data_IF_589368289268
#
_entry.id   IF_589368289268
#
_cell.length_a   1.000
_cell.length_b   1.000
_cell.length_c   1.000
_cell.angle_alpha   90.00
_cell.angle_beta   90.00
_cell.angle_gamma   90.00
#
_symmetry.space_group_name_H-M   'P 1'
#
loop_
_entity.id
_entity.type
_entity.pdbx_description
1 polymer ?
#
# COMPACT_ATOMS: atom_id res chain seq x y z
N UNK A 1 -9.16 -1.39 0.22
CA UNK A 1 -7.70 -1.46 -0.61
C UNK A 1 -8.28 -0.72 -1.91
N UNK A 2 -7.40 0.86 -1.63
CA UNK A 2 -7.94 2.16 -2.91
C UNK A 2 -7.37 1.61 -3.98
N UNK A 3 -7.67 3.06 -4.71
CA UNK A 3 -6.82 2.87 -6.35
C UNK A 3 -5.33 3.66 -5.82
N UNK A 4 -4.09 3.39 -7.13
CA UNK A 4 -2.92 3.98 -6.41
C UNK A 4 -2.90 5.11 -7.15
N UNK A 5 -2.10 5.80 -6.18
CA UNK A 5 -1.85 7.53 -6.40
C UNK A 5 -1.51 8.52 -7.43
N UNK A 6 -0.87 7.03 -8.79
CA UNK A 6 -0.70 7.64 -9.96
C UNK A 6 -1.88 8.19 -10.94
N UNK A 7 -3.29 7.44 -10.09
CA UNK A 7 -4.90 7.69 -10.88
C UNK A 7 -5.13 9.30 -10.00
N UNK A 8 -6.22 8.92 -11.03
CA UNK A 8 -7.65 10.16 -10.29
C UNK A 8 -8.30 9.80 -9.23
N UNK A 9 -8.53 8.74 -8.72
CA UNK A 9 -9.18 7.91 -8.32
C UNK A 9 -8.88 7.52 -6.63
N UNK A 10 -7.96 7.68 -6.29
CA UNK A 10 -7.25 7.37 -5.09
C UNK A 10 -7.58 8.72 -3.92
N UNK A 11 -7.76 9.64 -3.81
CA UNK A 11 -8.42 10.96 -2.84
C UNK A 11 -9.67 10.46 -2.99
N UNK A 12 -10.77 10.33 -3.95
CA UNK A 12 -11.89 10.11 -3.72
C UNK A 12 -12.48 8.76 -2.71
N UNK A 13 -11.55 7.56 -3.41
CA UNK A 13 -12.00 6.22 -2.64
C UNK A 13 -11.71 6.53 -1.36
N UNK A 14 -10.24 7.37 -0.55
CA UNK A 14 -10.12 7.38 0.78
C UNK A 14 -11.59 8.28 0.85
N UNK A 15 -11.61 9.47 0.66
CA UNK A 15 -12.55 10.27 1.54
C UNK A 15 -13.91 9.69 1.46
N UNK A 16 -14.29 8.86 0.42
CA UNK A 16 -16.01 8.30 0.43
C UNK A 16 -15.99 6.84 1.42
N UNK A 17 -14.81 6.45 1.23
CA UNK A 17 -15.20 5.09 1.97
C UNK A 17 -14.46 5.75 4.03
N UNK A 18 -13.81 6.54 4.39
CA UNK A 18 -13.50 7.03 5.14
C UNK A 18 -14.62 7.37 6.15
N UNK A 19 -15.53 8.96 5.17
CA UNK A 19 -16.34 9.38 5.68
C UNK A 19 -17.72 8.42 5.97
N UNK A 20 -17.71 7.30 4.80
CA UNK A 20 -19.08 6.60 5.26
C UNK A 20 -19.01 5.21 6.15
N UNK A 21 -17.99 4.50 6.17
CA UNK A 21 -17.56 3.50 6.66
C UNK A 21 -16.43 4.17 8.32
N UNK A 22 -16.17 5.30 8.15
CA UNK A 22 -14.77 5.68 9.43
C UNK A 22 -14.81 4.70 10.97
N UNK A 23 -15.96 4.73 11.36
CA UNK A 23 -16.02 4.09 12.54
C UNK A 23 -16.12 2.83 13.03
N UNK A 24 -16.75 1.99 11.95
CA UNK A 24 -15.79 0.13 11.64
C UNK A 24 -14.74 -0.11 10.66
N UNK A 25 -14.04 1.01 10.45
CA UNK A 25 -12.72 0.69 9.21
C UNK A 25 -11.76 0.70 10.02
N UNK A 26 -10.92 0.09 10.03
CA UNK A 26 -9.84 -0.68 10.60
C UNK A 26 -8.31 -0.04 9.94
N UNK A 27 -8.13 -0.10 8.28
CA UNK A 27 -7.19 0.35 7.70
C UNK A 27 -7.37 0.26 6.29
N UNK A 28 -6.67 1.39 5.84
CA UNK A 28 -6.36 1.56 4.40
C UNK A 28 -5.31 0.78 3.80
N UNK A 29 -5.45 -0.36 2.58
CA UNK A 29 -4.64 -0.68 1.71
C UNK A 29 -3.96 0.03 0.62
N UNK A 30 -2.71 0.77 0.57
CA UNK A 30 -2.29 1.55 -0.09
C UNK A 30 -1.15 0.53 -1.04
N UNK A 31 -1.96 0.55 -2.40
CA UNK A 31 -1.46 -0.14 -3.73
C UNK A 31 0.22 0.62 -4.02
N UNK A 32 0.33 -0.21 -4.47
CA UNK A 32 1.95 0.20 -5.78
C UNK A 32 2.93 1.30 -5.10
N UNK A 33 3.32 0.88 -3.64
CA UNK A 33 4.02 2.21 -2.86
C UNK A 33 5.48 1.81 -3.35
N UNK A 34 5.78 2.93 -3.57
CA UNK A 34 7.35 3.15 -4.67
C UNK A 34 8.34 4.20 -3.36
N UNK A 35 7.38 5.07 -2.57
CA UNK A 35 8.28 5.78 -1.71
C UNK A 35 7.58 6.40 -0.74
N UNK A 36 8.18 6.42 0.36
CA UNK A 36 8.04 6.75 2.19
C UNK A 36 7.11 8.16 1.75
N UNK A 37 6.75 9.25 1.08
CA UNK A 37 5.80 10.17 0.91
C UNK A 37 4.86 9.72 0.34
N UNK A 38 4.22 8.96 -0.25
CA UNK A 38 3.10 8.34 -0.66
C UNK A 38 1.95 7.88 0.54
N UNK A 39 3.01 7.20 1.79
CA UNK A 39 2.59 6.97 2.99
C UNK A 39 2.29 8.03 3.95
N UNK A 40 3.35 9.08 3.56
CA UNK A 40 2.98 10.42 4.41
C UNK A 40 1.53 11.39 3.96
N UNK A 41 1.43 10.90 2.48
CA UNK A 41 0.62 11.67 1.93
C UNK A 41 -0.84 11.30 2.52
N UNK A 42 -1.21 9.69 2.54
CA UNK A 42 -2.02 8.73 3.25
C UNK A 42 -2.23 9.54 4.38
N UNK A 43 -1.50 9.51 5.72
CA UNK A 43 -1.91 9.60 6.58
C UNK A 43 -2.11 10.99 6.90
N UNK A 44 -1.34 11.90 6.28
CA UNK A 44 -1.79 13.39 6.42
C UNK A 44 -3.70 13.41 5.78
N UNK A 45 -3.94 12.55 4.81
CA UNK A 45 -5.05 13.34 4.54
C UNK A 45 -6.19 12.57 5.33
N UNK A 46 -5.88 10.80 5.68
CA UNK A 46 -6.30 10.19 6.53
C UNK A 46 -6.95 11.19 8.23
N UNK A 47 -5.05 11.92 8.84
CA UNK A 47 -5.65 12.38 10.01
C UNK A 47 -6.84 13.83 9.43
N UNK A 48 -6.76 14.44 8.33
CA UNK A 48 -8.01 15.31 7.92
C UNK A 48 -9.04 14.98 7.90
N UNK A 49 -9.67 14.65 7.02
CA UNK A 49 -10.54 13.65 7.71
C UNK A 49 -11.01 12.54 8.85
N UNK A 50 -10.41 12.24 9.69
CA UNK A 50 -10.68 12.12 10.88
C UNK A 50 -11.24 13.17 11.67
N UNK A 51 -10.60 14.41 11.90
CA UNK A 51 -11.00 15.30 12.53
C UNK A 51 -11.55 16.03 11.66
N UNK A 52 -12.54 15.67 10.75
CA UNK A 52 -13.24 16.79 10.24
C UNK A 52 -14.79 15.77 10.89
N UNK A 53 -14.44 14.54 10.91
CA UNK A 53 -15.24 13.50 11.14
C UNK A 53 -15.29 13.53 12.77
N UNK A 54 -14.78 13.84 13.25
CA UNK A 54 -14.52 13.53 15.03
C UNK A 54 -14.25 12.20 15.33
N UNK A 55 -13.53 11.32 14.20
CA UNK A 55 -12.69 10.01 14.91
C UNK A 55 -11.39 10.44 15.90
N UNK A 56 -11.27 9.70 16.31
CA UNK A 56 -9.56 9.59 17.03
C UNK A 56 -8.78 9.59 15.59
N UNK A 57 -7.79 10.62 16.34
CA UNK A 57 -6.54 11.23 15.36
C UNK A 57 -5.99 9.68 15.55
N UNK A 58 -5.54 9.04 14.21
CA UNK A 58 -4.10 8.33 14.27
C UNK A 58 -5.37 6.28 14.12
N UNK A 59 -6.34 6.31 14.72
CA UNK A 59 -6.64 5.23 14.42
C UNK A 59 -7.26 4.13 13.60
N UNK A 60 -7.03 4.48 12.04
CA UNK A 60 -6.87 3.77 10.98
C UNK A 60 -5.89 3.94 9.99
N UNK A 61 -5.28 2.68 10.63
CA UNK A 61 -3.75 2.37 9.70
C UNK A 61 -3.79 2.03 8.82
N UNK A 62 -2.15 1.93 8.47
CA UNK A 62 -1.96 1.46 6.55
C UNK A 62 -1.39 1.05 6.56
N UNK A 63 -1.50 -0.45 5.62
CA UNK A 63 -1.60 -1.51 5.14
C UNK A 63 -0.29 -1.51 3.56
N UNK A 64 1.04 -0.82 3.82
CA UNK A 64 1.38 -0.48 2.40
C UNK A 64 1.82 -1.83 1.17
N UNK A 65 1.48 -1.76 0.10
CA UNK A 65 1.74 -3.02 -0.68
C UNK A 65 3.19 -2.23 -1.98
N UNK A 66 3.98 -3.48 -1.15
CA UNK A 66 5.12 -3.53 -2.02
C UNK A 66 5.33 -4.68 -3.31
N UNK A 67 5.06 -3.47 -4.34
CA UNK A 67 5.29 -4.63 -5.76
C UNK A 67 5.59 -3.79 -7.20
N UNK A 68 6.81 -3.33 -6.94
CA UNK A 68 8.10 -3.03 -7.80
C UNK A 68 9.20 -3.31 -7.10
N UNK A 69 10.02 -3.05 -8.06
CA UNK A 69 11.79 -3.40 -7.53
C UNK A 69 11.95 -1.70 -6.88
N UNK A 70 11.13 -0.51 -7.37
CA UNK A 70 11.70 0.52 -6.36
C UNK A 70 11.32 0.50 -5.20
N UNK A 71 9.94 0.48 -4.80
CA UNK A 71 9.23 0.21 -3.71
C UNK A 71 10.14 -1.10 -2.63
N UNK A 72 10.88 -2.13 -3.07
CA UNK A 72 11.83 -2.81 -2.56
C UNK A 72 12.82 -2.46 -2.25
N UNK A 73 13.37 -1.62 -3.00
CA UNK A 73 14.70 -0.63 -3.08
C UNK A 73 14.54 0.12 -1.58
N UNK A 74 12.85 0.86 -1.36
CA UNK A 74 12.58 1.77 -0.42
C UNK A 74 12.35 1.45 0.99
N UNK A 75 12.26 -0.03 1.09
CA UNK A 75 11.46 -0.33 1.96
C UNK A 75 11.97 0.05 3.47
N UNK A 76 12.54 0.44 4.00
CA UNK A 76 13.33 1.15 5.06
C UNK A 76 12.41 2.29 5.34
N UNK A 77 12.50 2.82 4.33
CA UNK A 77 12.03 4.46 4.28
C UNK A 77 10.70 3.99 4.42
N UNK A 78 9.60 3.33 3.48
CA UNK A 78 8.39 3.00 3.08
C UNK A 78 8.08 3.10 4.33
N UNK A 79 8.80 1.83 5.65
CA UNK A 79 8.37 1.17 7.21
C UNK A 79 8.33 2.41 7.88
N UNK A 80 9.24 3.15 7.89
CA UNK A 80 9.05 4.19 8.72
C UNK A 80 8.36 5.25 8.75
N UNK A 81 7.77 5.53 7.69
CA UNK A 81 7.29 6.86 6.89
C UNK A 81 5.87 7.32 8.04
N UNK A 82 5.13 6.86 8.83
CA UNK A 82 4.26 6.81 9.46
C UNK A 82 4.01 5.92 10.80
N UNK A 83 3.78 6.54 11.89
CA UNK A 83 3.31 5.70 13.21
C UNK A 83 1.66 4.79 12.03
N UNK A 84 0.97 5.55 11.50
CA UNK A 84 0.09 4.77 10.96
C UNK A 84 -0.15 3.18 10.44
N UNK A 85 1.49 3.16 10.24
CA UNK A 85 2.27 1.90 9.07
C UNK A 85 1.80 0.86 9.88
N UNK A 86 0.97 -0.50 9.83
CA UNK A 86 1.11 -1.41 10.77
C UNK A 86 1.58 -3.02 9.91
N UNK A 87 1.71 -2.70 8.38
CA UNK A 87 2.35 -3.86 7.43
C UNK A 87 2.49 -3.59 6.10
N UNK A 88 3.67 -4.00 5.88
CA UNK A 88 3.90 -4.07 4.63
C UNK A 88 3.73 -5.49 3.51
N UNK A 89 2.90 -5.41 2.77
CA UNK A 89 2.41 -6.79 1.43
C UNK A 89 2.80 -6.85 0.62
N UNK A 90 3.78 -8.12 0.38
CA UNK A 90 4.73 -8.47 -1.17
C UNK A 90 3.45 -8.39 -1.49
N UNK A 91 3.25 -7.81 -3.03
CA UNK A 91 2.72 -8.01 -4.45
C UNK A 91 3.55 -8.78 -5.07
N UNK A 92 3.19 -9.97 -5.60
CA UNK A 92 3.94 -10.62 -6.43
C UNK A 92 3.48 -10.88 -7.81
N UNK A 93 2.50 -10.54 -7.99
CA UNK A 93 2.38 -10.42 -9.32
C UNK A 93 2.67 -8.98 -10.38
N UNK A 94 2.70 -8.09 -9.62
CA UNK A 94 3.09 -6.51 -10.32
C UNK A 94 4.51 -6.50 -10.03
N UNK A 95 4.92 -7.18 -9.24
CA UNK A 95 6.49 -7.35 -8.65
C UNK A 95 7.05 -7.79 -9.92
N UNK A 96 6.89 -9.33 -10.40
CA UNK A 96 7.08 -9.69 -11.18
C UNK A 96 7.25 -9.10 -12.50
N UNK A 97 5.85 -8.65 -13.01
CA UNK A 97 5.85 -7.47 -14.26
C UNK A 97 6.96 -6.13 -14.31
N UNK A 98 6.96 -5.68 -13.03
CA UNK A 98 7.99 -4.65 -12.85
C UNK A 98 9.38 -5.10 -13.31
N UNK A 99 10.16 -6.40 -12.98
CA UNK A 99 11.10 -6.84 -13.03
C UNK A 99 11.77 -7.63 -14.33
N UNK A 100 10.23 -7.67 -15.26
CA UNK A 100 10.12 -8.19 -16.39
C UNK A 100 10.66 -9.59 -16.64
N UNK A 101 9.93 -10.31 -15.30
CA UNK A 101 10.09 -11.62 -14.89
C UNK A 101 9.55 -12.55 -16.13
N UNK A 102 10.02 -13.81 -16.75
CA UNK A 102 9.79 -14.07 -17.91
C UNK A 102 8.65 -15.32 -17.14
N UNK A 103 7.62 -15.42 -16.99
CA UNK A 103 6.23 -16.09 -16.44
C UNK A 103 4.70 -14.94 -16.38
N UNK A 104 3.91 -16.12 -16.85
CA UNK A 104 2.71 -15.33 -16.97
C UNK A 104 1.82 -15.90 -15.14
N UNK A 105 2.49 -16.90 -14.88
CA UNK A 105 2.03 -17.42 -13.57
C UNK A 105 2.61 -17.73 -12.46
N UNK A 106 1.91 -16.36 -11.48
CA UNK A 106 2.05 -16.22 -10.00
C UNK A 106 2.54 -17.34 -8.91
N UNK A 107 4.13 -16.89 -8.88
CA UNK A 107 4.82 -18.12 -8.04
C UNK A 107 5.09 -19.61 -8.65
N UNK A 108 5.24 -19.38 -9.97
CA UNK A 108 5.62 -20.49 -10.70
C UNK A 108 7.09 -21.11 -10.76
N UNK A 109 7.88 -21.88 -10.83
CA UNK A 109 9.17 -22.07 -10.59
C UNK A 109 9.42 -21.93 -12.07
N UNK A 110 10.53 -21.59 -12.21
CA UNK A 110 11.23 -21.43 -14.15
C UNK A 110 11.86 -23.66 -14.05
N UNK A 111 11.17 -23.85 -15.60
CA UNK A 111 11.73 -24.84 -15.92
C UNK A 111 12.99 -25.11 -15.28
N UNK A 112 13.27 -26.48 -14.81
CA UNK A 112 15.05 -26.23 -14.49
C UNK A 112 15.67 -25.96 -13.36
N UNK A 113 14.89 -25.19 -12.98
CA UNK A 113 15.68 -23.97 -11.43
C UNK A 113 15.13 -25.16 -10.45
N UNK A 114 15.98 -25.69 -9.69
CA UNK A 114 15.99 -26.66 -8.19
C UNK A 114 15.96 -25.75 -7.43
N UNK A 115 14.86 -25.46 -6.78
CA UNK A 115 14.80 -24.57 -5.47
C UNK A 115 15.49 -25.37 -4.92
N UNK A 116 16.58 -24.29 -3.89
CA UNK A 116 17.31 -24.71 -2.97
C UNK A 116 16.26 -25.22 -1.43
N UNK A 117 15.83 -26.24 -1.22
CA UNK A 117 15.07 -27.49 -0.52
C UNK A 117 15.85 -27.32 1.42
#
# INVERSE_FOLDING_TARGET
RVNDWTTHWTYRDVITVVEGAGPNLDCIMLPKVQDAQQVVALDLLLTQIEKTMGFEVGRIGIEAQIENAKGLVNIDDIAAASPRLETLIFGPADFMASINMKTLVVGQQPPGYPADA
#
